data_IF_522340572032
#
_entry.id   IF_522340572032
#
_cell.length_a   1.000
_cell.length_b   1.000
_cell.length_c   1.000
_cell.angle_alpha   90.00
_cell.angle_beta   90.00
_cell.angle_gamma   90.00
#
_symmetry.space_group_name_H-M   'P 1'
#
loop_
_entity.id
_entity.type
_entity.pdbx_description
1 polymer ?
#
# COMPACT_ATOMS: atom_id res chain seq x y z
N UNK A 1 17.92 20.84 17.56
CA UNK A 1 17.77 19.21 16.87
C UNK A 1 17.61 19.40 15.76
N UNK A 2 19.00 18.90 14.93
CA UNK A 2 19.53 18.67 13.54
C UNK A 2 19.56 17.00 13.17
N UNK A 3 18.20 16.84 12.60
CA UNK A 3 17.65 15.58 12.15
C UNK A 3 18.00 16.15 10.96
N UNK A 4 19.35 15.06 10.60
CA UNK A 4 19.48 15.05 8.93
C UNK A 4 18.57 13.86 8.30
N UNK A 5 17.92 14.15 7.80
CA UNK A 5 17.01 13.26 6.88
C UNK A 5 17.53 12.18 5.63
N UNK A 6 17.63 11.34 5.77
CA UNK A 6 17.37 10.44 4.61
C UNK A 6 16.11 10.67 3.95
N UNK A 7 15.40 10.69 2.91
CA UNK A 7 14.40 11.06 2.18
C UNK A 7 12.89 10.28 3.34
N UNK A 8 13.09 8.87 3.83
CA UNK A 8 12.46 8.16 4.71
C UNK A 8 12.55 8.37 5.91
N UNK A 9 13.07 9.49 6.50
CA UNK A 9 13.63 9.77 8.06
C UNK A 9 13.56 8.52 9.21
N UNK A 10 14.45 7.79 8.67
CA UNK A 10 15.31 6.37 9.26
C UNK A 10 16.18 6.59 10.47
N UNK A 11 16.95 7.48 10.25
CA UNK A 11 17.67 8.05 11.48
C UNK A 11 17.39 9.14 12.38
N UNK A 12 18.29 9.28 13.47
CA UNK A 12 18.45 10.46 14.21
C UNK A 12 19.63 10.50 14.56
N UNK A 13 19.80 12.35 14.24
CA UNK A 13 21.10 12.54 14.55
C UNK A 13 21.05 13.24 15.73
N UNK A 14 22.07 13.03 16.69
CA UNK A 14 22.27 13.63 17.71
C UNK A 14 22.79 15.43 17.68
N UNK A 15 22.94 15.76 19.01
CA UNK A 15 23.42 17.11 18.68
C UNK A 15 25.20 17.47 18.64
N UNK A 16 25.76 16.00 19.06
CA UNK A 16 27.28 15.56 19.26
C UNK A 16 27.40 15.02 18.19
N UNK A 17 26.93 15.02 17.25
CA UNK A 17 26.98 14.52 15.42
C UNK A 17 26.96 12.68 15.67
N UNK A 18 27.14 12.14 16.67
CA UNK A 18 26.59 10.67 16.77
C UNK A 18 24.58 10.47 15.83
N UNK A 19 24.58 9.19 15.85
CA UNK A 19 23.45 8.47 15.64
C UNK A 19 22.79 8.18 17.15
N UNK A 20 21.56 8.49 16.73
CA UNK A 20 20.71 7.27 18.13
C UNK A 20 20.85 5.60 17.43
N UNK A 21 21.03 5.17 18.65
CA UNK A 21 21.62 3.21 18.82
C UNK A 21 20.94 2.33 19.53
N UNK A 22 19.91 1.31 19.16
CA UNK A 22 19.41 1.13 20.15
C UNK A 22 18.92 1.61 21.82
N UNK A 23 18.22 2.80 21.41
CA UNK A 23 17.99 3.82 22.38
C UNK A 23 16.41 4.71 21.94
N UNK A 24 16.23 5.17 23.10
CA UNK A 24 14.71 6.01 23.00
C UNK A 24 15.01 7.35 23.22
N UNK A 25 14.41 7.72 21.97
CA UNK A 25 14.46 9.51 21.72
C UNK A 25 13.27 10.48 21.78
N UNK A 26 13.05 11.12 22.68
CA UNK A 26 12.20 12.22 22.71
C UNK A 26 12.15 13.37 21.93
N UNK A 27 11.78 13.92 20.89
CA UNK A 27 11.88 15.02 19.72
C UNK A 27 11.12 15.82 20.58
N UNK A 28 11.46 17.12 19.95
CA UNK A 28 11.08 19.08 20.55
C UNK A 28 9.40 19.07 20.38
N UNK A 29 8.96 17.80 19.38
CA UNK A 29 7.76 17.87 19.48
C UNK A 29 6.73 16.92 20.07
N UNK A 30 7.61 16.68 21.08
CA UNK A 30 6.79 15.65 22.00
C UNK A 30 6.33 14.19 21.88
N UNK A 31 6.89 13.53 20.36
CA UNK A 31 6.88 12.45 19.95
C UNK A 31 8.49 11.39 20.89
N UNK A 32 7.99 10.26 20.91
CA UNK A 32 8.96 9.44 21.14
C UNK A 32 9.35 8.45 20.03
N UNK A 33 10.40 7.89 19.81
CA UNK A 33 10.61 6.63 18.92
C UNK A 33 11.88 5.71 19.82
N UNK A 34 11.92 4.64 19.26
CA UNK A 34 13.19 3.72 19.79
C UNK A 34 13.77 3.44 18.07
N UNK A 35 15.00 3.49 18.38
CA UNK A 35 16.35 3.30 17.14
C UNK A 35 16.49 1.59 17.46
N UNK A 36 16.32 0.71 16.67
CA UNK A 36 16.64 -0.11 16.81
C UNK A 36 18.85 -0.43 15.75
N UNK A 37 19.50 -0.83 16.47
CA UNK A 37 20.83 -0.56 15.62
C UNK A 37 20.98 1.05 15.50
N UNK A 38 20.57 2.04 14.14
CA UNK A 38 20.84 2.90 13.75
C UNK A 38 19.31 3.09 13.38
N UNK A 39 18.49 2.50 13.16
CA UNK A 39 17.17 2.55 12.36
C UNK A 39 15.77 2.76 13.24
N UNK A 40 15.29 3.73 12.56
CA UNK A 40 13.88 4.12 13.59
C UNK A 40 12.63 2.48 13.24
N UNK A 41 11.70 2.21 14.29
CA UNK A 41 11.55 1.58 14.24
C UNK A 41 9.69 1.54 13.96
N UNK A 42 9.02 0.90 13.53
CA UNK A 42 7.84 0.89 13.34
C UNK A 42 6.70 -0.69 13.62
N UNK A 43 5.71 0.32 13.97
CA UNK A 43 4.83 -1.32 14.35
C UNK A 43 5.10 -2.08 15.27
N UNK A 44 4.95 -3.51 15.54
CA UNK A 44 4.92 -4.15 16.82
C UNK A 44 6.52 -4.04 16.82
N UNK A 45 6.92 -4.39 18.04
CA UNK A 45 8.44 -4.34 18.49
C UNK A 45 8.37 -4.56 19.53
N UNK A 46 9.03 -5.90 19.72
CA UNK A 46 9.95 -6.84 21.13
C UNK A 46 11.21 -5.85 21.71
N UNK A 47 11.05 -5.01 22.56
CA UNK A 47 12.42 -4.73 23.46
C UNK A 47 12.59 -4.97 24.64
N UNK A 48 13.34 -5.54 24.74
CA UNK A 48 13.54 -6.07 26.35
C UNK A 48 13.05 -6.48 27.12
N UNK A 49 12.55 -7.59 25.87
CA UNK A 49 11.38 -8.62 26.37
C UNK A 49 10.16 -8.22 26.45
N UNK A 50 9.63 -7.14 26.17
CA UNK A 50 8.62 -6.21 26.13
C UNK A 50 7.65 -5.82 24.94
N UNK A 51 6.58 -5.90 24.31
CA UNK A 51 5.83 -5.69 23.39
C UNK A 51 5.49 -4.18 23.43
N UNK A 52 5.74 -3.68 22.49
CA UNK A 52 6.04 -2.21 22.17
C UNK A 52 4.75 -1.98 20.72
N UNK A 53 4.14 -1.00 21.04
CA UNK A 53 3.22 -0.15 19.77
C UNK A 53 4.10 1.05 19.17
N UNK A 54 4.49 1.02 17.83
CA UNK A 54 4.53 2.46 16.92
C UNK A 54 3.72 2.46 16.20
N UNK A 55 3.23 4.16 15.61
CA UNK A 55 2.31 4.54 14.31
C UNK A 55 3.40 3.93 13.20
N UNK A 56 2.73 4.40 12.02
CA UNK A 56 3.43 4.20 10.71
C UNK A 56 4.73 5.17 10.60
N UNK A 57 4.64 6.10 11.22
CA UNK A 57 5.71 7.28 11.19
C UNK A 57 6.81 6.90 12.34
N UNK A 58 6.94 5.41 13.04
CA UNK A 58 7.86 4.95 14.08
C UNK A 58 7.40 5.83 15.79
N UNK A 59 6.46 6.98 16.03
CA UNK A 59 6.23 7.31 16.98
C UNK A 59 4.97 6.24 18.47
N UNK A 60 5.97 5.80 18.97
CA UNK A 60 5.31 5.07 20.09
C UNK A 60 3.84 5.64 20.83
N UNK A 61 3.32 4.57 20.56
CA UNK A 61 1.90 4.00 20.96
C UNK A 61 1.64 4.09 22.55
N UNK A 62 2.11 2.97 22.68
CA UNK A 62 1.93 2.36 24.14
C UNK A 62 2.58 0.93 24.16
N UNK A 63 2.92 0.39 25.14
CA UNK A 63 3.57 -0.94 26.16
C UNK A 63 2.64 -1.77 25.28
N UNK A 64 2.58 -3.00 25.07
CA UNK A 64 1.37 -4.32 25.00
C UNK A 64 0.34 -3.90 25.96
N UNK A 65 1.11 -4.12 26.92
CA UNK A 65 0.43 -4.36 28.31
C UNK A 65 -0.04 -3.48 29.38
N UNK A 66 -0.74 -2.02 28.57
CA UNK A 66 -1.43 -1.29 28.22
C UNK A 66 -2.97 -1.15 27.74
N UNK A 67 -3.05 -2.20 26.55
CA UNK A 67 -3.70 -2.76 26.26
C UNK A 67 -4.90 -3.24 26.99
N UNK A 68 -6.34 -3.37 26.52
CA UNK A 68 -6.97 -4.33 27.15
C UNK A 68 -7.31 -5.55 26.54
N UNK A 69 -7.64 -6.84 27.10
CA UNK A 69 -7.65 -7.38 26.02
C UNK A 69 -9.23 -7.54 24.86
N UNK A 70 -9.10 -7.88 23.65
CA UNK A 70 -9.92 -7.48 22.43
C UNK A 70 -9.71 -5.88 21.77
N UNK A 71 -10.45 -5.93 21.80
CA UNK A 71 -10.19 -4.27 21.07
C UNK A 71 -9.96 -3.61 21.44
N UNK A 72 -9.13 -2.18 21.27
CA UNK A 72 -8.53 -1.13 21.69
C UNK A 72 -8.78 -0.30 20.92
N UNK A 73 -9.10 0.91 20.88
CA UNK A 73 -9.39 2.30 19.61
C UNK A 73 -8.26 3.04 20.06
N UNK A 74 -6.97 3.76 19.38
CA UNK A 74 -5.87 4.35 20.05
C UNK A 74 -5.37 4.83 18.58
N UNK A 75 -5.08 6.25 19.04
CA UNK A 75 -4.18 7.27 17.83
C UNK A 75 -5.61 6.88 16.57
N UNK A 76 -6.37 7.29 16.44
CA UNK A 76 -7.37 6.73 15.14
C UNK A 76 -7.14 5.41 14.71
N UNK A 77 -6.89 4.63 15.37
CA UNK A 77 -6.74 3.21 14.92
C UNK A 77 -7.29 2.28 15.77
N UNK A 78 -7.44 1.42 15.10
CA UNK A 78 -8.44 0.08 15.99
C UNK A 78 -7.28 -0.88 15.87
N UNK A 79 -6.91 -1.69 16.98
CA UNK A 79 -5.95 -2.58 17.49
C UNK A 79 -6.86 -3.42 18.29
N UNK A 80 -5.98 -5.07 18.28
CA UNK A 80 -6.84 -5.78 18.97
C UNK A 80 -5.54 -7.23 19.96
N UNK A 81 -5.94 -6.87 21.04
CA UNK A 81 -4.63 -7.83 21.99
C UNK A 81 -5.04 -9.09 22.25
N UNK A 82 -4.91 -10.36 22.09
CA UNK A 82 -4.88 -11.89 22.00
C UNK A 82 -4.11 -11.69 23.16
N UNK A 83 -4.36 -13.28 24.08
CA UNK A 83 -3.02 -13.69 24.57
C UNK A 83 -2.09 -13.61 24.76
N UNK A 84 -1.52 -13.71 22.88
CA UNK A 84 -0.62 -14.16 22.32
C UNK A 84 0.42 -12.98 22.28
N UNK A 85 -0.20 -11.83 22.55
CA UNK A 85 0.36 -9.57 21.79
C UNK A 85 -0.45 -9.40 21.11
N UNK A 86 -0.40 -8.54 20.41
CA UNK A 86 -1.46 -7.91 19.19
C UNK A 86 -1.53 -8.27 18.43
N UNK A 87 -2.76 -8.62 17.37
CA UNK A 87 -2.84 -9.42 16.67
C UNK A 87 -2.36 -8.36 14.96
N UNK A 88 -1.50 -9.08 14.79
CA UNK A 88 -0.88 -8.71 13.13
C UNK A 88 -1.10 -9.78 11.55
N UNK A 89 -1.12 -9.01 10.68
CA UNK A 89 -1.50 -9.85 9.81
C UNK A 89 -2.83 -10.27 9.64
N UNK A 90 -3.61 -11.41 8.97
CA UNK A 90 -5.07 -11.89 9.24
C UNK A 90 -5.37 -12.47 9.99
N UNK A 91 -6.41 -12.21 10.41
CA UNK A 91 -7.06 -12.56 12.17
C UNK A 91 -8.69 -13.24 11.88
N UNK A 92 -8.87 -14.19 12.62
CA UNK A 92 -10.34 -14.42 12.60
C UNK A 92 -11.08 -13.97 14.04
N UNK A 93 -11.48 -13.21 14.03
CA UNK A 93 -12.36 -12.91 15.96
C UNK A 93 -13.90 -12.98 15.91
N UNK A 94 -14.10 -13.72 16.19
CA UNK A 94 -15.80 -14.03 16.35
C UNK A 94 -16.32 -14.41 15.30
N UNK A 95 -15.45 -15.10 14.42
CA UNK A 95 -16.18 -16.05 12.83
C UNK A 95 -15.99 -14.63 11.68
N UNK A 96 -15.71 -13.66 12.28
CA UNK A 96 -15.16 -12.52 11.03
C UNK A 96 -13.63 -12.54 11.05
N UNK A 97 -13.46 -12.10 9.72
CA UNK A 97 -12.20 -11.92 9.09
C UNK A 97 -11.32 -10.63 8.84
N UNK A 98 -10.21 -10.26 9.76
CA UNK A 98 -9.96 -8.84 9.89
C UNK A 98 -8.08 -9.25 9.23
N UNK A 99 -7.68 -7.43 9.02
CA UNK A 99 -6.52 -7.38 8.45
C UNK A 99 -5.57 -6.56 9.80
N UNK A 100 -4.52 -6.80 9.75
CA UNK A 100 -3.66 -5.70 10.64
C UNK A 100 -2.86 -5.46 9.98
N UNK A 101 -1.78 -4.48 9.83
CA UNK A 101 -0.93 -4.06 9.02
C UNK A 101 -0.13 -3.45 10.73
N UNK A 102 1.01 -3.57 10.49
CA UNK A 102 1.85 -3.36 11.65
C UNK A 102 0.92 -2.92 12.90
N UNK A 103 0.14 -3.87 13.65
CA UNK A 103 -0.91 -4.04 14.56
C UNK A 103 -2.06 -3.33 14.40
N UNK A 104 -2.15 -2.33 13.55
CA UNK A 104 -3.38 -1.67 12.92
C UNK A 104 -4.19 -2.29 12.05
N UNK A 105 -5.54 -2.17 12.67
CA UNK A 105 -6.31 -2.86 11.76
C UNK A 105 -7.08 -2.04 10.79
N UNK A 106 -6.86 -2.58 8.77
CA UNK A 106 -7.05 -2.05 7.47
C UNK A 106 -8.61 -2.10 7.89
N UNK A 107 -9.24 -0.52 7.37
CA UNK A 107 -10.25 0.02 7.15
C UNK A 107 -10.63 0.71 6.07
N UNK A 108 -11.66 0.10 5.46
CA UNK A 108 -11.53 0.81 3.60
C UNK A 108 -10.67 0.49 2.60
N UNK A 109 -9.86 -0.78 2.86
CA UNK A 109 -8.41 -1.01 2.81
C UNK A 109 -8.66 -2.00 1.77
N UNK A 110 -7.35 -2.28 0.97
CA UNK A 110 -7.30 -3.35 0.23
C UNK A 110 -5.99 -3.70 1.02
N UNK A 111 -5.79 -5.00 1.31
CA UNK A 111 -4.87 -5.66 2.21
C UNK A 111 -3.82 -5.99 1.00
N UNK A 112 -2.77 -5.14 1.06
CA UNK A 112 -1.57 -5.84 -0.21
C UNK A 112 -0.17 -6.75 0.26
N UNK A 113 -0.56 -7.62 1.38
CA UNK A 113 -0.13 -8.32 2.26
C UNK A 113 0.74 -9.50 1.28
N UNK A 114 0.76 -9.54 0.09
CA UNK A 114 1.54 -10.49 -0.56
C UNK A 114 1.71 -10.72 -2.05
N UNK A 115 2.79 -9.60 -1.94
CA UNK A 115 3.69 -9.17 -2.91
C UNK A 115 4.54 -10.34 -3.81
N UNK A 116 4.12 -11.09 -3.41
CA UNK A 116 5.36 -13.25 -3.60
C UNK A 116 4.33 -14.01 -3.97
N UNK A 117 2.87 -14.22 -3.86
CA UNK A 117 2.48 -15.31 -3.95
C UNK A 117 0.68 -14.82 -4.98
N UNK A 118 0.72 -13.58 -5.43
CA UNK A 118 -0.09 -13.42 -6.28
C UNK A 118 -1.76 -14.06 -5.88
N UNK A 119 -1.62 -14.18 -4.53
CA UNK A 119 -2.96 -14.76 -3.71
C UNK A 119 -3.85 -13.92 -3.06
N UNK A 120 -4.98 -13.40 -3.66
CA UNK A 120 -6.08 -12.89 -2.43
C UNK A 120 -5.43 -11.56 -1.78
N UNK A 121 -5.50 -10.47 -2.54
CA UNK A 121 -5.81 -9.28 -2.45
C UNK A 121 -7.52 -8.68 -1.45
N UNK A 122 -7.69 -8.76 -0.75
CA UNK A 122 -9.29 -8.23 -0.44
C UNK A 122 -9.75 -7.04 0.52
N UNK A 123 -10.46 -6.45 -0.17
CA UNK A 123 -11.58 -5.45 0.61
C UNK A 123 -11.62 -5.38 2.32
N UNK A 124 -11.58 -4.66 3.02
CA UNK A 124 -11.80 -4.38 4.27
C UNK A 124 -12.74 -3.57 4.64
N UNK A 125 -14.09 -3.63 4.96
CA UNK A 125 -14.98 -2.36 4.83
C UNK A 125 -14.53 -1.41 5.83
N UNK A 126 -15.45 -0.69 5.91
CA UNK A 126 -15.86 0.55 7.16
C UNK A 126 -15.59 0.26 8.51
N UNK A 127 -16.12 -1.23 8.58
CA UNK A 127 -16.05 -1.72 10.04
C UNK A 127 -14.57 -2.64 10.08
N UNK A 128 -13.60 -2.86 8.86
CA UNK A 128 -12.63 -3.76 9.11
C UNK A 128 -12.88 -5.10 8.72
N UNK A 129 -14.12 -5.58 8.85
CA UNK A 129 -13.72 -6.85 7.88
C UNK A 129 -14.08 -7.55 6.77
N UNK A 130 -13.57 -8.75 6.24
CA UNK A 130 -13.39 -9.04 4.72
C UNK A 130 -14.92 -9.05 4.18
N UNK A 131 -15.06 -7.76 3.11
CA UNK A 131 -16.09 -7.51 2.37
C UNK A 131 -16.24 -8.44 1.77
N UNK A 132 -17.17 -8.84 1.48
CA UNK A 132 -17.76 -9.33 0.06
C UNK A 132 -18.78 -8.33 -0.41
N UNK A 133 -17.85 -8.14 -1.96
CA UNK A 133 -18.43 -7.00 -2.89
C UNK A 133 -17.36 -7.38 -4.27
N UNK A 134 -18.39 -7.18 -5.10
CA UNK A 134 -18.61 -7.83 -6.72
C UNK A 134 -19.19 -6.36 -7.64
N UNK A 135 -17.92 -6.13 -8.82
CA UNK A 135 -18.75 -4.66 -9.31
C UNK A 135 -17.29 -3.63 -8.96
N UNK A 136 -17.66 -2.39 -9.77
CA UNK A 136 -16.81 -1.39 -9.51
C UNK A 136 -17.05 -0.49 -8.12
N UNK A 137 -15.93 0.18 -7.59
CA UNK A 137 -15.46 0.71 -6.22
C UNK A 137 -14.46 1.84 -6.87
N UNK A 138 -14.61 2.75 -6.44
CA UNK A 138 -14.12 3.71 -5.88
C UNK A 138 -13.43 4.12 -4.38
N UNK A 139 -12.42 4.01 -4.32
CA UNK A 139 -11.41 4.04 -3.02
C UNK A 139 -9.96 4.96 -3.35
N UNK A 140 -10.27 5.97 -2.47
CA UNK A 140 -8.95 6.96 -2.45
C UNK A 140 -8.53 8.01 -4.03
N UNK A 141 -9.96 7.64 -4.84
CA UNK A 141 -10.18 8.46 -5.93
C UNK A 141 -9.44 7.99 -7.20
N UNK A 142 -9.42 6.13 -7.10
CA UNK A 142 -8.96 5.54 -7.93
C UNK A 142 -9.75 4.37 -8.47
N UNK A 143 -10.71 4.00 -9.19
CA UNK A 143 -11.60 3.11 -9.83
C UNK A 143 -11.16 1.49 -9.86
N UNK A 144 -11.54 0.60 -8.99
CA UNK A 144 -11.32 -0.73 -9.00
C UNK A 144 -12.21 -1.61 -9.53
N UNK A 145 -12.42 -3.35 -10.10
CA UNK A 145 -13.58 -3.30 -9.99
C UNK A 145 -13.24 -5.21 -9.57
N UNK A 146 -14.29 -5.79 -8.71
CA UNK A 146 -13.92 -6.95 -8.24
C UNK A 146 -14.82 -7.97 -8.73
N UNK A 147 -13.89 -9.11 -8.82
CA UNK A 147 -14.80 -10.11 -9.95
C UNK A 147 -16.25 -11.03 -8.14
N UNK A 148 -16.34 -11.73 -8.76
CA UNK A 148 -17.24 -12.97 -7.77
C UNK A 148 -16.90 -13.68 -6.67
N UNK A 149 -15.42 -13.44 -6.39
CA UNK A 149 -14.52 -13.99 -4.96
C UNK A 149 -14.17 -12.59 -4.37
N UNK A 150 -14.54 -11.25 -4.89
CA UNK A 150 -13.84 -10.30 -4.20
C UNK A 150 -12.77 -10.46 -4.10
N UNK A 151 -12.21 -10.17 -5.25
CA UNK A 151 -10.94 -10.13 -5.82
C UNK A 151 -11.00 -8.37 -6.64
N UNK A 152 -9.96 -8.01 -6.76
CA UNK A 152 -9.96 -6.93 -7.42
C UNK A 152 -9.23 -7.38 -8.67
N UNK A 153 -9.57 -6.96 -9.64
CA UNK A 153 -9.41 -7.29 -11.57
C UNK A 153 -7.58 -7.01 -11.43
N UNK A 154 -6.92 -7.67 -11.85
CA UNK A 154 -5.47 -7.25 -12.78
C UNK A 154 -5.41 -7.27 -14.38
N UNK A 155 -4.35 -6.86 -14.78
CA UNK A 155 -4.11 -6.55 -16.47
C UNK A 155 -6.05 -6.63 -17.21
N UNK A 156 -5.82 -7.18 -18.32
CA UNK A 156 -6.90 -6.65 -18.99
C UNK A 156 -8.16 -7.90 -18.67
N UNK A 157 -9.05 -6.85 -18.74
CA UNK A 157 -10.32 -7.33 -18.67
C UNK A 157 -11.53 -7.02 -19.46
N UNK A 158 -12.87 -7.80 -19.74
CA UNK A 158 -14.20 -7.26 -20.17
C UNK A 158 -15.06 -7.05 -19.45
N UNK A 159 -15.54 -6.13 -19.35
CA UNK A 159 -16.97 -5.66 -18.10
C UNK A 159 -18.22 -5.49 -19.15
N UNK A 160 -19.19 -5.73 -19.46
CA UNK A 160 -20.48 -5.23 -19.85
C UNK A 160 -19.98 -4.82 -21.39
N UNK A 161 -19.07 -5.75 -22.08
CA UNK A 161 -18.39 -5.68 -23.33
C UNK A 161 -17.40 -4.12 -23.31
N UNK A 162 -17.11 -3.41 -23.07
CA UNK A 162 -16.06 -3.09 -22.88
C UNK A 162 -15.14 -3.27 -22.44
N UNK A 163 -13.76 -2.70 -23.06
CA UNK A 163 -12.36 -3.44 -22.58
C UNK A 163 -11.79 -2.21 -21.29
N UNK A 164 -11.06 -2.71 -20.43
CA UNK A 164 -10.45 -1.93 -19.92
C UNK A 164 -8.86 -2.73 -19.30
N UNK A 165 -8.31 -2.07 -18.75
CA UNK A 165 -6.73 -2.50 -18.05
C UNK A 165 -6.71 -1.82 -16.78
N UNK A 166 -6.81 -3.06 -15.85
CA UNK A 166 -6.52 -2.54 -14.32
C UNK A 166 -4.61 -2.93 -14.15
N UNK A 167 -3.95 -1.87 -13.45
CA UNK A 167 -2.50 -2.04 -13.14
C UNK A 167 -2.30 -3.26 -12.32
N UNK A 168 -1.18 -3.81 -12.95
CA UNK A 168 -0.64 -5.49 -12.51
C UNK A 168 0.53 -4.93 -11.29
N UNK A 169 0.59 -3.95 -10.61
CA UNK A 169 1.18 -3.49 -9.34
C UNK A 169 2.76 -4.05 -9.56
N UNK A 170 3.52 -4.44 -10.65
CA UNK A 170 4.72 -5.33 -11.41
C UNK A 170 4.67 -4.57 -13.01
N UNK A 171 5.50 -3.98 -13.03
CA UNK A 171 6.02 -3.32 -14.25
C UNK A 171 7.44 -3.05 -14.00
N UNK A 172 8.67 -4.51 -14.71
CA UNK A 172 9.92 -4.47 -14.48
C UNK A 172 10.63 -3.24 -15.53
N UNK A 173 9.92 -2.44 -16.31
CA UNK A 173 10.43 -1.58 -17.29
C UNK A 173 9.50 0.01 -16.52
N UNK A 174 8.63 0.16 -15.84
CA UNK A 174 8.62 1.32 -15.23
C UNK A 174 8.59 1.14 -13.62
N UNK A 175 9.39 1.59 -12.80
CA UNK A 175 9.15 1.32 -11.62
C UNK A 175 7.97 2.08 -11.14
N UNK A 176 6.72 1.39 -10.84
CA UNK A 176 5.52 1.20 -9.96
C UNK A 176 5.25 0.98 -9.27
N UNK A 177 4.99 1.41 -8.18
CA UNK A 177 5.05 0.99 -6.62
C UNK A 177 3.66 0.22 -6.54
N UNK A 178 3.92 -0.67 -5.53
CA UNK A 178 3.08 -1.60 -5.36
C UNK A 178 2.00 -1.35 -5.20
N UNK A 179 1.53 -0.50 -4.50
CA UNK A 179 0.14 0.05 -3.84
C UNK A 179 -0.48 1.19 -5.31
N UNK A 180 -0.44 0.39 -6.17
CA UNK A 180 -0.87 0.91 -7.91
C UNK A 180 -1.50 -0.26 -8.91
N UNK A 181 -1.41 -1.86 -7.70
CA UNK A 181 -1.99 -2.68 -8.50
C UNK A 181 -3.67 -2.55 -8.41
N UNK A 182 -4.47 -2.90 -9.28
CA UNK A 182 -5.76 -3.02 -9.65
C UNK A 182 -6.42 -1.68 -9.85
N UNK A 183 -5.86 -0.39 -10.05
CA UNK A 183 -6.30 0.29 -10.60
C UNK A 183 -6.47 0.63 -11.43
N UNK A 184 -8.07 1.19 -12.45
CA UNK A 184 -8.15 1.79 -13.65
C UNK A 184 -7.91 1.71 -14.51
N UNK A 185 -7.04 1.80 -15.73
CA UNK A 185 -6.14 2.73 -16.31
C UNK A 185 -7.22 3.75 -16.74
N UNK A 186 -6.96 4.92 -17.17
CA UNK A 186 -7.31 6.16 -18.02
C UNK A 186 -6.27 6.54 -18.57
N UNK A 187 -6.34 7.38 -19.87
CA UNK A 187 -5.48 8.02 -20.76
C UNK A 187 -4.25 7.37 -20.81
N UNK A 188 -3.49 7.55 -21.73
CA UNK A 188 -2.28 6.78 -22.53
C UNK A 188 -1.65 5.94 -21.72
N UNK A 189 -1.49 4.95 -22.30
CA UNK A 189 -0.42 3.92 -21.53
C UNK A 189 -0.06 2.72 -22.14
N UNK A 190 1.25 2.64 -21.73
CA UNK A 190 2.00 1.72 -22.83
C UNK A 190 1.84 0.19 -22.03
N UNK A 191 1.50 -0.41 -22.88
CA UNK A 191 1.21 -2.17 -22.52
C UNK A 191 1.96 -3.36 -23.31
N UNK A 192 2.39 -4.14 -23.05
CA UNK A 192 3.47 -4.89 -24.21
C UNK A 192 3.82 -3.90 -25.20
N UNK A 193 4.84 -2.94 -24.49
CA UNK A 193 5.09 -1.89 -26.15
C UNK A 193 3.75 -1.71 -26.76
N UNK A 194 3.01 -1.54 -26.70
CA UNK A 194 2.42 -0.64 -27.38
C UNK A 194 1.46 0.46 -26.50
N UNK A 195 1.00 1.02 -27.25
CA UNK A 195 0.43 2.31 -26.85
C UNK A 195 -1.06 2.21 -26.93
N UNK A 196 -1.80 2.19 -25.86
CA UNK A 196 -3.34 2.18 -25.89
C UNK A 196 -3.39 3.71 -25.15
N UNK A 197 -4.74 4.12 -26.08
CA UNK A 197 -5.71 5.06 -25.20
C UNK A 197 -6.89 4.56 -24.53
N UNK A 198 -7.39 4.84 -22.97
CA UNK A 198 -8.38 4.57 -22.17
C UNK A 198 -9.21 5.94 -22.25
N UNK A 199 -10.94 5.84 -22.41
CA UNK A 199 -11.12 7.46 -22.06
C UNK A 199 -11.38 7.99 -20.58
N UNK A 200 -12.10 8.80 -20.10
CA UNK A 200 -12.16 8.86 -18.74
C UNK A 200 -13.09 8.23 -17.92
N UNK A 201 -13.68 6.96 -18.26
CA UNK A 201 -14.14 5.72 -17.82
C UNK A 201 -13.55 4.84 -18.09
N UNK A 202 -12.52 4.70 -18.00
CA UNK A 202 -11.55 3.43 -18.53
C UNK A 202 -11.17 2.42 -19.83
N UNK A 203 -12.83 2.58 -20.62
CA UNK A 203 -13.01 2.25 -21.96
C UNK A 203 -11.77 2.06 -22.80
N UNK A 204 -11.10 1.27 -23.34
CA UNK A 204 -10.42 0.88 -24.07
C UNK A 204 -10.71 1.59 -25.41
N UNK A 205 -10.06 2.70 -25.77
CA UNK A 205 -10.58 3.25 -26.98
C UNK A 205 -9.53 2.65 -28.56
N UNK A 206 -8.40 1.95 -28.26
CA UNK A 206 -7.47 0.69 -29.15
C UNK A 206 -5.74 1.16 -28.93
N UNK A 207 -5.40 0.52 -29.80
CA UNK A 207 -3.89 1.03 -29.81
C UNK A 207 -3.59 2.50 -30.68
N UNK A 208 -2.73 3.31 -30.15
CA UNK A 208 -2.98 4.20 -30.38
C UNK A 208 -0.89 4.82 -31.14
N UNK A 209 -0.89 5.40 -31.96
CA UNK A 209 0.34 6.38 -32.31
C UNK A 209 1.01 5.64 -33.30
N UNK A 210 1.99 6.48 -34.36
CA UNK A 210 2.53 6.08 -35.52
C UNK A 210 2.96 4.94 -35.99
N UNK A 211 2.64 4.65 -37.21
CA UNK A 211 3.70 3.14 -37.16
C UNK A 211 4.86 2.84 -37.03
N UNK A 212 5.79 3.99 -37.05
CA UNK A 212 7.05 4.24 -37.33
C UNK A 212 7.17 5.79 -36.92
N UNK A 213 8.40 6.23 -35.83
CA UNK A 213 8.81 7.74 -34.96
C UNK A 213 8.61 7.89 -34.40
N UNK A 214 8.69 9.29 -34.00
CA UNK A 214 8.50 10.28 -32.67
C UNK A 214 7.05 10.45 -32.38
N UNK A 215 6.25 10.36 -31.53
CA UNK A 215 5.11 9.98 -30.67
C UNK A 215 4.52 10.77 -29.46
N UNK A 216 4.62 12.27 -29.09
CA UNK A 216 4.52 12.61 -28.05
C UNK A 216 3.41 12.52 -27.32
N UNK A 217 3.39 12.07 -25.83
CA UNK A 217 1.66 12.18 -25.22
C UNK A 217 2.06 12.76 -23.93
N UNK A 218 1.78 13.50 -23.79
CA UNK A 218 1.35 14.04 -22.05
C UNK A 218 2.84 14.02 -21.66
N UNK A 219 3.74 14.91 -22.43
CA UNK A 219 4.85 15.22 -22.18
C UNK A 219 6.02 13.96 -22.44
N UNK A 220 5.43 12.88 -22.47
CA UNK A 220 6.66 11.60 -22.68
C UNK A 220 6.87 11.43 -23.83
N UNK A 221 7.64 11.53 -24.66
CA UNK A 221 8.07 11.29 -26.17
C UNK A 221 8.30 9.79 -26.22
N UNK A 222 8.08 8.99 -26.84
CA UNK A 222 8.10 7.55 -27.23
C UNK A 222 8.37 7.23 -28.73
N UNK A 223 9.54 6.27 -29.25
CA UNK A 223 9.86 6.40 -30.20
C UNK A 223 9.15 4.73 -31.06
N UNK A 224 8.03 4.87 -31.79
CA UNK A 224 7.46 3.73 -32.60
C UNK A 224 8.32 3.00 -33.31
N UNK A 225 8.35 1.54 -33.30
CA UNK A 225 8.38 0.77 -34.35
C UNK A 225 7.51 -0.43 -34.81
N UNK A 226 7.28 -0.12 -35.79
CA UNK A 226 6.53 -1.38 -36.37
C UNK A 226 4.82 -1.04 -35.63
N UNK A 227 4.64 0.08 -35.21
CA UNK A 227 3.37 0.38 -34.48
C UNK A 227 3.39 0.22 -32.60
N UNK A 228 4.94 -0.28 -32.43
CA UNK A 228 5.21 -1.07 -30.94
C UNK A 228 6.41 0.41 -30.47
N UNK A 229 6.18 0.68 -29.34
CA UNK A 229 6.77 1.74 -28.54
C UNK A 229 8.86 0.82 -28.30
N UNK A 230 9.28 1.70 -28.56
CA UNK A 230 11.31 0.99 -28.79
C UNK A 230 11.38 0.80 -27.78
N UNK A 231 12.16 -0.11 -27.35
CA UNK A 231 12.79 -0.57 -25.89
C UNK A 231 14.04 0.42 -25.22
#
# INVERSE_FOLDING_TARGET
DTAFYNADKKYYAKADGTFAKNEWITTSDGKTYYFDGIYKVRGIQTIDGKEYLFDEDGAYICEESKLNYGWNWINSGYYYRTENGIANGRQRINGKEYQFDHGKMLLNELSSLDLYNGANDFYYGEDGEKAAYTGWKLMNGNWYYFDERSQYLKGWAVINGNRYYFLTGYNYNIQMEDDQAGIMCTGYRVIDRKLYYFDKDGGCCGVCGPKNGWYDVNGTRYYMIEGKVAS
#
